data_IF_577905768443
#
_entry.id   IF_577905768443
#
_cell.length_a   1.000
_cell.length_b   1.000
_cell.length_c   1.000
_cell.angle_alpha   90.00
_cell.angle_beta   90.00
_cell.angle_gamma   90.00
#
_symmetry.space_group_name_H-M   'P 1'
#
loop_
_entity.id
_entity.type
_entity.pdbx_description
1 polymer ?
#
# COMPACT_ATOMS: atom_id res chain seq x y z
N UNK A 1 -12.08 -27.26 -74.19
CA UNK A 1 -10.53 -26.78 -73.91
C UNK A 1 -10.52 -27.27 -72.83
N UNK A 2 -9.80 -28.01 -72.52
CA UNK A 2 -9.62 -28.77 -71.20
C UNK A 2 -8.57 -28.18 -70.72
N UNK A 3 -8.48 -28.53 -68.69
CA UNK A 3 -7.56 -28.36 -68.26
C UNK A 3 -6.41 -27.00 -67.25
N UNK A 4 -6.04 -26.38 -66.77
CA UNK A 4 -6.19 -27.29 -65.06
C UNK A 4 -4.66 -26.42 -64.12
N UNK A 5 -4.76 -26.21 -63.28
CA UNK A 5 -3.59 -25.75 -62.44
C UNK A 5 -4.57 -24.96 -61.26
N UNK A 6 -4.08 -24.78 -59.75
CA UNK A 6 -3.70 -25.73 -58.51
C UNK A 6 -4.29 -24.59 -57.17
N UNK A 7 -4.66 -25.11 -56.52
CA UNK A 7 -4.96 -25.26 -55.02
C UNK A 7 -2.89 -25.01 -54.08
N UNK A 8 -3.12 -24.49 -52.62
CA UNK A 8 -4.14 -24.27 -51.80
C UNK A 8 -4.15 -23.15 -50.99
N UNK A 9 -4.60 -22.82 -49.84
CA UNK A 9 -5.00 -22.27 -48.61
C UNK A 9 -5.69 -21.95 -47.70
N UNK A 10 -5.88 -23.23 -46.57
CA UNK A 10 -7.09 -22.51 -45.34
C UNK A 10 -6.36 -22.05 -44.29
N UNK A 11 -6.66 -21.77 -42.68
CA UNK A 11 -7.73 -20.78 -42.70
C UNK A 11 -7.45 -20.17 -41.33
N UNK A 12 -8.58 -19.31 -41.02
CA UNK A 12 -9.12 -18.86 -39.63
C UNK A 12 -7.71 -18.20 -39.21
N UNK A 13 -8.29 -16.60 -38.44
CA UNK A 13 -8.38 -16.36 -36.75
C UNK A 13 -9.30 -15.25 -36.84
N UNK A 14 -10.62 -15.50 -36.22
CA UNK A 14 -11.37 -14.87 -35.58
C UNK A 14 -10.72 -14.23 -34.18
N UNK A 15 -11.05 -13.30 -33.65
CA UNK A 15 -11.67 -13.16 -32.42
C UNK A 15 -11.67 -11.43 -32.38
N UNK A 16 -12.72 -10.78 -32.38
CA UNK A 16 -13.19 -9.41 -32.07
C UNK A 16 -12.84 -10.10 -29.92
N UNK A 17 -12.06 -9.11 -29.93
CA UNK A 17 -12.16 -9.01 -28.30
C UNK A 17 -12.81 -8.14 -27.45
N UNK A 18 -14.01 -8.40 -27.05
CA UNK A 18 -14.60 -7.45 -26.10
C UNK A 18 -13.82 -6.87 -25.32
N UNK A 19 -14.32 -5.65 -24.77
CA UNK A 19 -13.77 -4.65 -23.87
C UNK A 19 -13.87 -4.98 -22.63
N UNK A 20 -13.46 -5.49 -21.95
CA UNK A 20 -13.51 -6.34 -20.12
C UNK A 20 -12.67 -5.31 -19.59
N UNK A 21 -13.36 -4.49 -18.55
CA UNK A 21 -12.74 -3.69 -17.67
C UNK A 21 -12.08 -3.65 -16.28
N UNK A 22 -10.76 -5.00 -16.56
CA UNK A 22 -10.45 -5.32 -15.75
C UNK A 22 -8.31 -5.50 -16.03
N UNK A 23 -8.44 -4.36 -15.50
CA UNK A 23 -6.24 -4.02 -15.90
C UNK A 23 -5.95 -4.31 -14.86
N UNK A 24 -5.37 -5.02 -13.88
CA UNK A 24 -5.04 -5.77 -12.63
C UNK A 24 -4.43 -7.14 -12.81
N UNK A 25 -4.78 -7.92 -13.78
CA UNK A 25 -4.23 -9.31 -13.67
C UNK A 25 -3.44 -10.00 -14.98
N UNK A 26 -2.66 -9.05 -16.04
CA UNK A 26 -1.78 -9.66 -17.09
C UNK A 26 -0.82 -10.39 -16.37
N UNK A 27 -0.71 -11.45 -16.86
CA UNK A 27 0.08 -12.05 -16.38
C UNK A 27 1.71 -11.64 -16.73
N UNK A 28 2.52 -11.21 -15.46
CA UNK A 28 3.75 -10.96 -16.06
C UNK A 28 4.65 -11.86 -16.91
N UNK A 29 4.49 -11.90 -18.03
CA UNK A 29 4.86 -13.02 -18.88
C UNK A 29 6.28 -11.85 -19.19
N UNK A 30 7.32 -12.66 -19.48
CA UNK A 30 8.77 -12.61 -19.56
C UNK A 30 8.81 -11.41 -20.85
N UNK A 31 7.71 -11.34 -21.86
CA UNK A 31 7.62 -10.69 -23.09
C UNK A 31 7.18 -9.19 -22.65
N UNK A 32 6.56 -8.78 -21.76
CA UNK A 32 5.79 -7.90 -20.49
C UNK A 32 7.34 -7.37 -20.24
N UNK A 33 8.39 -7.83 -19.64
CA UNK A 33 9.28 -7.15 -19.36
C UNK A 33 10.19 -6.49 -20.03
N UNK A 34 10.33 -6.71 -21.73
CA UNK A 34 11.05 -6.72 -22.80
C UNK A 34 10.34 -4.98 -23.20
N UNK A 35 8.68 -4.90 -23.06
CA UNK A 35 8.32 -4.07 -23.17
C UNK A 35 8.32 -2.66 -22.12
N UNK A 36 8.64 -3.10 -21.16
CA UNK A 36 9.24 -2.15 -19.75
C UNK A 36 10.30 -1.29 -20.36
N UNK A 37 11.60 -2.53 -20.78
CA UNK A 37 13.22 -1.86 -21.01
C UNK A 37 12.98 -1.03 -22.57
N UNK A 38 12.00 -0.91 -22.75
CA UNK A 38 12.01 0.28 -24.18
C UNK A 38 11.00 0.91 -23.88
N UNK A 39 10.20 1.68 -22.79
CA UNK A 39 9.39 2.39 -22.28
C UNK A 39 10.09 3.73 -23.05
N UNK A 40 9.43 5.11 -23.38
CA UNK A 40 10.27 6.14 -23.41
C UNK A 40 10.91 6.82 -22.10
N UNK A 41 12.18 7.66 -22.03
CA UNK A 41 12.50 7.83 -20.80
C UNK A 41 11.93 8.34 -20.15
N UNK A 42 10.84 9.51 -19.86
CA UNK A 42 9.63 9.79 -19.27
C UNK A 42 8.98 8.77 -18.39
N UNK A 43 8.70 7.77 -19.24
CA UNK A 43 7.74 6.95 -18.70
C UNK A 43 8.58 6.00 -17.34
N UNK A 44 9.77 5.56 -17.36
CA UNK A 44 10.90 5.33 -16.67
C UNK A 44 10.90 6.58 -15.58
N UNK A 45 11.13 7.53 -15.78
CA UNK A 45 10.85 8.87 -14.36
C UNK A 45 9.61 8.74 -13.89
N UNK A 46 8.87 8.37 -14.36
CA UNK A 46 7.53 8.92 -14.09
C UNK A 46 7.22 7.40 -12.58
N UNK A 47 7.73 6.14 -13.56
CA UNK A 47 7.73 4.84 -12.42
C UNK A 47 8.44 4.95 -11.39
N UNK A 48 10.06 5.17 -12.08
CA UNK A 48 10.81 5.92 -10.48
C UNK A 48 10.04 6.74 -9.30
N UNK A 49 9.48 7.86 -9.92
CA UNK A 49 8.86 9.18 -8.69
C UNK A 49 7.62 8.18 -8.43
N UNK A 50 6.49 7.31 -8.83
CA UNK A 50 5.71 6.95 -8.27
C UNK A 50 5.63 5.94 -7.40
N UNK A 51 6.76 5.17 -7.10
CA UNK A 51 6.91 4.08 -6.01
C UNK A 51 7.63 5.19 -4.64
N UNK A 52 7.84 6.59 -5.08
CA UNK A 52 8.70 6.95 -3.79
C UNK A 52 7.65 7.41 -2.82
N UNK A 53 7.86 7.63 -2.23
CA UNK A 53 6.73 8.17 -1.07
C UNK A 53 7.49 10.10 -1.37
N UNK A 54 6.79 11.01 -1.65
CA UNK A 54 7.06 12.48 -1.39
C UNK A 54 7.93 13.00 -0.52
N UNK A 55 7.24 12.43 0.74
CA UNK A 55 7.41 12.82 1.62
C UNK A 55 8.12 12.20 3.07
N UNK A 56 9.36 12.54 2.79
CA UNK A 56 10.16 11.98 3.68
C UNK A 56 10.07 11.30 5.42
N UNK A 57 9.11 12.82 5.76
CA UNK A 57 8.78 12.38 7.23
C UNK A 57 7.30 12.46 7.29
N UNK A 58 6.16 11.36 7.60
CA UNK A 58 5.14 12.13 7.90
C UNK A 58 5.10 12.30 9.45
N UNK A 59 3.48 12.63 9.50
CA UNK A 59 2.98 13.14 10.72
C UNK A 59 2.32 12.03 11.14
N UNK A 60 2.15 11.76 12.66
CA UNK A 60 1.33 10.98 13.37
C UNK A 60 0.86 11.71 14.41
N UNK A 61 -0.45 11.25 15.05
CA UNK A 61 -1.21 11.69 15.71
C UNK A 61 -1.81 10.41 16.72
N UNK A 62 -1.78 10.02 17.90
CA UNK A 62 -1.56 9.17 18.78
C UNK A 62 -2.75 9.54 19.98
N UNK A 63 -4.01 8.93 19.64
CA UNK A 63 -5.25 9.21 20.29
C UNK A 63 -5.47 8.33 21.27
N UNK A 64 -5.80 8.38 22.24
CA UNK A 64 -6.03 7.55 23.44
C UNK A 64 -7.69 6.85 22.78
N UNK A 65 -7.95 5.83 23.62
CA UNK A 65 -9.31 5.53 23.54
C UNK A 65 -9.75 5.14 24.79
N UNK A 66 -10.84 5.67 25.32
CA UNK A 66 -11.44 5.43 26.23
C UNK A 66 -11.17 4.53 27.49
N UNK A 67 -10.46 4.80 28.63
CA UNK A 67 -10.66 4.50 29.71
C UNK A 67 -8.25 4.08 29.18
N UNK A 68 -8.06 4.74 28.69
CA UNK A 68 -6.39 4.59 28.40
C UNK A 68 -5.28 5.91 28.97
N UNK A 69 -4.73 5.68 29.13
CA UNK A 69 -3.54 7.13 29.58
C UNK A 69 -3.36 7.49 28.83
N UNK A 70 -3.36 9.03 28.85
CA UNK A 70 -3.24 10.42 27.57
C UNK A 70 -1.41 10.76 27.71
N UNK A 71 -1.28 10.34 26.47
CA UNK A 71 -0.02 10.91 26.16
C UNK A 71 0.28 12.40 26.46
N UNK A 72 1.59 12.90 26.94
CA UNK A 72 2.04 14.56 26.70
C UNK A 72 2.27 15.27 25.72
N UNK A 73 2.54 14.12 24.46
CA UNK A 73 2.77 14.76 23.26
C UNK A 73 1.96 13.68 22.14
N UNK A 74 0.62 13.60 21.51
CA UNK A 74 -0.29 13.28 21.48
C UNK A 74 0.46 12.87 19.83
N UNK A 75 1.16 13.79 19.40
CA UNK A 75 1.85 14.63 17.52
C UNK A 75 3.07 14.03 17.68
N UNK A 76 3.57 13.29 16.65
CA UNK A 76 5.35 13.02 16.61
C UNK A 76 5.66 12.91 15.39
N UNK A 77 6.54 13.09 14.68
CA UNK A 77 6.95 12.65 12.99
C UNK A 77 8.17 11.75 13.24
N UNK A 78 7.79 11.23 12.36
CA UNK A 78 8.24 9.95 11.71
C UNK A 78 8.82 9.39 10.53
N UNK A 79 10.07 8.99 10.02
CA UNK A 79 10.54 8.54 8.82
C UNK A 79 9.25 7.38 7.81
N UNK A 80 9.30 7.65 6.71
CA UNK A 80 7.83 7.06 5.96
C UNK A 80 8.35 5.54 6.09
N UNK A 81 9.89 5.82 5.61
CA UNK A 81 10.48 3.88 5.57
C UNK A 81 9.93 3.05 6.78
N UNK A 82 9.81 3.61 7.99
CA UNK A 82 9.82 2.96 9.33
C UNK A 82 8.35 2.27 9.24
N UNK A 83 8.23 1.00 9.66
CA UNK A 83 7.15 0.24 9.93
C UNK A 83 6.52 0.36 11.23
N UNK A 84 4.84 -0.33 11.05
CA UNK A 84 4.23 0.29 12.14
C UNK A 84 4.61 -0.07 13.63
N UNK A 85 5.46 -1.35 13.52
CA UNK A 85 6.31 -1.90 14.70
C UNK A 85 6.87 -1.04 15.69
N UNK A 86 7.67 0.49 14.95
CA UNK A 86 8.01 1.13 15.55
C UNK A 86 7.06 2.07 16.44
N UNK A 87 6.07 2.45 15.85
CA UNK A 87 5.04 3.11 16.59
C UNK A 87 4.75 2.46 17.85
N UNK A 88 4.37 1.31 17.22
CA UNK A 88 3.83 0.05 18.90
C UNK A 88 4.98 0.39 19.88
N UNK A 89 6.21 0.11 19.68
CA UNK A 89 7.27 0.33 20.64
C UNK A 89 7.37 1.44 21.35
N UNK A 90 7.48 2.83 20.37
CA UNK A 90 7.42 3.93 21.10
C UNK A 90 6.20 3.82 21.82
N UNK A 91 5.20 3.67 21.70
CA UNK A 91 3.97 3.87 22.45
C UNK A 91 3.97 3.28 23.95
N UNK A 92 4.44 1.86 24.22
CA UNK A 92 4.77 1.00 24.90
C UNK A 92 5.64 1.70 25.89
N UNK A 93 6.81 2.42 25.44
CA UNK A 93 8.12 3.09 26.01
C UNK A 93 7.41 4.36 26.50
N UNK A 94 6.61 5.05 26.26
CA UNK A 94 5.93 6.12 26.23
C UNK A 94 4.46 6.53 27.56
N UNK A 95 3.76 5.13 27.55
CA UNK A 95 2.97 5.15 28.27
C UNK A 95 3.22 3.93 29.05
N UNK A 96 4.59 3.30 29.19
CA UNK A 96 5.32 2.41 30.75
C UNK A 96 4.29 1.56 30.60
N UNK A 97 4.11 0.86 29.77
CA UNK A 97 3.53 -0.56 29.74
C UNK A 97 4.48 -1.53 30.11
N UNK A 98 4.57 -2.41 30.78
CA UNK A 98 4.85 -3.44 30.66
C UNK A 98 5.06 -4.71 30.14
N UNK A 99 6.39 -5.53 29.43
CA UNK A 99 6.16 -6.50 28.59
C UNK A 99 5.12 -7.40 28.28
N UNK A 100 4.34 -7.46 29.58
CA UNK A 100 3.38 -8.36 29.62
C UNK A 100 1.85 -7.85 29.36
N UNK A 101 1.82 -6.71 29.11
CA UNK A 101 0.55 -5.69 28.96
C UNK A 101 0.34 -6.14 26.86
N UNK A 102 -0.21 -5.99 26.31
CA UNK A 102 -0.90 -5.81 25.62
C UNK A 102 -1.59 -4.13 25.13
N UNK A 103 -0.65 -3.54 23.56
CA UNK A 103 -1.44 -2.71 23.44
C UNK A 103 -1.86 -3.13 21.95
N UNK A 104 -3.56 -2.64 21.76
CA UNK A 104 -4.13 -2.30 20.85
C UNK A 104 -3.77 -1.07 20.27
N UNK A 105 -3.51 -1.11 18.93
CA UNK A 105 -3.53 0.08 17.62
C UNK A 105 -4.54 -0.22 16.90
N UNK A 106 -5.50 0.87 16.25
CA UNK A 106 -6.56 1.23 15.40
C UNK A 106 -5.92 2.57 14.56
N UNK A 107 -5.90 2.54 13.16
CA UNK A 107 -5.44 3.94 12.22
C UNK A 107 -7.32 3.97 11.93
N UNK A 108 -7.21 5.18 12.45
CA UNK A 108 -9.04 5.95 12.26
C UNK A 108 -9.98 5.21 13.01
N UNK A 109 -9.71 4.60 13.81
CA UNK A 109 -10.45 3.57 14.92
C UNK A 109 -11.72 2.89 13.76
N UNK A 110 -10.79 2.06 12.80
CA UNK A 110 -11.65 1.49 11.61
C UNK A 110 -10.99 0.01 11.59
N UNK A 111 -9.63 0.01 11.60
CA UNK A 111 -8.56 -1.33 11.78
C UNK A 111 -7.31 -1.27 12.12
N UNK A 112 -6.84 -2.53 12.48
CA UNK A 112 -5.79 -2.32 13.63
C UNK A 112 -4.73 -2.82 12.44
N UNK A 113 -3.35 -1.88 11.91
CA UNK A 113 -2.63 -2.49 10.56
C UNK A 113 -1.74 -3.41 11.36
N UNK A 114 -1.34 -4.36 10.60
CA UNK A 114 -0.11 -5.24 10.90
C UNK A 114 1.28 -4.67 11.08
N UNK A 115 2.24 -5.17 11.80
CA UNK A 115 3.12 -4.14 12.28
C UNK A 115 4.95 -4.34 11.49
N UNK A 116 4.25 -5.10 10.41
CA UNK A 116 5.56 -4.89 9.00
C UNK A 116 4.94 -3.88 8.11
N UNK A 117 3.91 -3.45 8.70
CA UNK A 117 3.28 -2.24 7.60
C UNK A 117 3.80 -1.11 7.38
N UNK A 118 4.07 -0.42 6.28
CA UNK A 118 4.96 0.80 6.14
C UNK A 118 4.16 1.38 6.62
N UNK A 119 4.03 2.63 7.60
CA UNK A 119 4.11 3.96 7.88
C UNK A 119 3.56 4.91 6.99
N UNK A 120 4.31 5.00 6.28
CA UNK A 120 4.74 5.72 4.80
C UNK A 120 3.16 5.14 3.95
N UNK A 121 3.37 4.34 3.97
CA UNK A 121 1.86 3.63 3.30
C UNK A 121 0.65 4.13 3.81
N UNK A 122 0.12 4.24 4.92
CA UNK A 122 -0.85 3.63 5.84
C UNK A 122 -0.51 5.27 6.12
N UNK A 123 0.03 6.27 6.01
CA UNK A 123 0.08 7.90 5.94
C UNK A 123 -0.68 8.17 4.51
N UNK A 124 -0.03 7.54 3.34
CA UNK A 124 -0.63 8.10 2.27
C UNK A 124 -2.33 7.59 1.79
N UNK A 125 -2.27 6.37 2.38
CA UNK A 125 -3.94 5.75 2.16
C UNK A 125 -4.72 6.27 3.18
N UNK A 126 -4.30 6.32 4.20
CA UNK A 126 -5.19 7.01 5.69
C UNK A 126 -5.05 8.44 6.24
N UNK A 127 -4.13 8.78 5.99
CA UNK A 127 -4.38 10.40 6.28
C UNK A 127 -5.53 11.03 6.63
N UNK A 128 -5.71 11.88 7.98
CA UNK A 128 -6.98 12.58 7.66
C UNK A 128 -6.42 14.07 8.16
N UNK A 129 -6.76 14.64 7.19
CA UNK A 129 -5.67 15.85 6.42
C UNK A 129 -4.40 15.55 6.64
N UNK A 130 -3.66 16.02 7.30
CA UNK A 130 -1.95 16.14 7.00
C UNK A 130 -1.32 15.01 8.04
N UNK A 131 -1.94 14.65 8.83
CA UNK A 131 -2.06 13.61 10.01
C UNK A 131 -2.09 11.86 10.00
N UNK A 132 -1.34 11.34 10.08
CA UNK A 132 -2.40 9.90 10.45
C UNK A 132 -2.45 9.69 11.78
N UNK A 133 -3.89 9.22 12.06
CA UNK A 133 -4.57 9.24 13.25
C UNK A 133 -4.10 7.31 13.56
N UNK A 134 -3.79 7.49 14.60
CA UNK A 134 -3.45 6.46 15.73
C UNK A 134 -4.44 6.29 17.04
N UNK A 135 -5.35 5.44 17.35
CA UNK A 135 -6.04 5.12 18.39
C UNK A 135 -5.81 4.33 18.87
N UNK A 136 -5.10 4.20 20.37
CA UNK A 136 -4.61 2.90 20.88
C UNK A 136 -5.05 2.77 22.39
N UNK A 137 -5.44 1.43 22.83
CA UNK A 137 -6.08 1.07 24.13
C UNK A 137 -5.51 0.12 24.62
N UNK A 138 -5.51 -0.09 26.26
CA UNK A 138 -4.89 -1.28 26.60
C UNK A 138 -5.75 -2.18 26.42
N UNK A 139 -6.71 -2.56 26.27
CA UNK A 139 -8.17 -3.51 25.85
C UNK A 139 -8.41 -3.75 24.61
N UNK A 140 -8.50 -4.61 24.23
CA UNK A 140 -9.09 -4.48 22.49
C UNK A 140 -10.91 -3.82 22.45
N UNK A 141 -10.63 -2.75 21.76
CA UNK A 141 -11.95 -2.03 21.87
C UNK A 141 -12.64 -2.42 20.52
N UNK A 142 -12.56 -2.57 19.76
CA UNK A 142 -13.08 -2.93 18.41
C UNK A 142 -12.54 -4.66 17.86
N UNK A 143 -13.71 -5.52 17.61
CA UNK A 143 -13.05 -6.81 17.48
C UNK A 143 -14.10 -7.23 15.68
#
# INVERSE_FOLDING_TARGET
>A
MASSSGAPSPPDTGLEVDVDDNAADMPLTMAASVVLDHLPKDAHRALEIAGELEQDKVTIRLSPLPNTPQLRQPRFKCSSNQRFEHIVRFLRKKVGLEDHESVFCYVNSVFSPGLDEGVGNLWRCFKTGNELVVNYSITQAFG
#
